data_IF_584236664761
#
_entry.id   IF_584236664761
#
_cell.length_a   1.000
_cell.length_b   1.000
_cell.length_c   1.000
_cell.angle_alpha   90.00
_cell.angle_beta   90.00
_cell.angle_gamma   90.00
#
_symmetry.space_group_name_H-M   'P 1'
#
loop_
_entity.id
_entity.type
_entity.pdbx_description
1 polymer ?
#
# COMPACT_ATOMS: atom_id res chain seq x y z
N UNK A 1 -7.02 17.09 -10.76
CA UNK A 1 -6.21 16.31 -9.63
C UNK A 1 -6.60 14.77 -9.65
N UNK A 2 -5.10 14.10 -9.05
CA UNK A 2 -5.48 12.70 -8.92
C UNK A 2 -5.27 12.14 -7.86
N UNK A 3 -5.62 11.23 -7.36
CA UNK A 3 -4.89 10.54 -5.80
C UNK A 3 -4.03 9.43 -6.75
N UNK A 4 -2.73 9.11 -6.08
CA UNK A 4 -1.41 8.01 -6.04
C UNK A 4 -1.99 7.05 -5.58
N UNK A 5 -1.92 5.91 -5.78
CA UNK A 5 -2.42 4.70 -5.35
C UNK A 5 -1.03 3.73 -5.14
N UNK A 6 -0.09 3.42 -4.61
CA UNK A 6 0.97 3.09 -4.37
C UNK A 6 1.02 1.47 -3.40
N UNK A 7 1.54 0.43 -3.83
CA UNK A 7 1.15 -0.72 -3.17
C UNK A 7 2.45 -1.73 -3.10
N UNK A 8 2.55 -1.69 -1.51
CA UNK A 8 3.89 -2.18 -0.86
C UNK A 8 3.69 -3.25 -0.29
N UNK A 9 4.62 -4.39 -0.12
CA UNK A 9 5.16 -5.60 0.56
C UNK A 9 5.84 -5.39 1.25
N UNK A 10 5.93 -5.86 2.46
CA UNK A 10 6.76 -6.06 3.88
C UNK A 10 6.42 -5.96 4.81
N UNK A 11 6.89 -6.03 5.82
CA UNK A 11 6.99 -5.84 7.52
C UNK A 11 7.04 -5.33 8.06
N UNK A 12 7.64 -4.13 7.40
CA UNK A 12 8.08 -3.10 7.98
C UNK A 12 6.85 -1.79 8.36
N UNK A 13 6.77 -0.91 9.17
CA UNK A 13 5.59 -0.25 9.40
C UNK A 13 5.98 0.74 8.50
N UNK A 14 6.77 1.03 7.39
CA UNK A 14 7.20 2.42 6.68
C UNK A 14 7.33 2.03 5.56
N UNK A 15 6.67 2.60 4.94
CA UNK A 15 6.57 1.89 2.99
C UNK A 15 8.14 2.51 2.41
N UNK A 16 9.12 2.98 2.86
CA UNK A 16 10.31 3.14 2.57
C UNK A 16 11.31 1.91 2.67
N UNK A 17 11.07 1.38 3.94
CA UNK A 17 11.87 -0.13 4.08
C UNK A 17 10.70 -1.32 3.55
N UNK A 18 9.93 -1.05 3.02
CA UNK A 18 9.18 -2.32 2.18
C UNK A 18 9.55 -2.31 0.36
N UNK A 19 8.86 -3.32 -0.18
CA UNK A 19 9.12 -3.54 -1.59
C UNK A 19 7.85 -2.98 -1.92
N UNK A 20 8.25 -2.08 -3.20
CA UNK A 20 6.98 -1.66 -3.85
C UNK A 20 6.69 -2.52 -5.30
N UNK A 21 5.42 -2.85 -5.28
CA UNK A 21 4.90 -4.00 -6.46
C UNK A 21 4.13 -3.53 -7.76
N UNK A 22 3.95 -2.01 -7.10
CA UNK A 22 3.42 -1.09 -8.27
C UNK A 22 2.81 0.48 -8.22
N UNK A 23 2.21 0.85 -8.68
CA UNK A 23 2.01 1.97 -8.82
C UNK A 23 0.96 2.53 -9.62
N UNK A 24 -0.26 3.91 -9.17
CA UNK A 24 -1.35 3.84 -10.37
C UNK A 24 -2.05 5.08 -9.83
N UNK A 25 -2.75 5.99 -10.76
CA UNK A 25 -3.14 7.31 -10.27
C UNK A 25 -4.80 7.09 -11.01
N UNK A 26 -5.39 7.17 -9.49
CA UNK A 26 -6.98 7.64 -10.10
C UNK A 26 -7.16 8.77 -10.46
N UNK A 27 -7.31 9.19 -11.80
CA UNK A 27 -7.95 10.88 -12.12
C UNK A 27 -8.88 10.74 -12.49
N UNK A 28 -9.37 12.48 -12.30
CA UNK A 28 -10.60 12.86 -12.70
C UNK A 28 -11.39 12.83 -11.62
N UNK A 29 -10.93 12.98 -10.48
CA UNK A 29 -11.92 13.30 -8.81
C UNK A 29 -12.16 14.46 -9.29
N UNK A 30 -13.09 15.18 -8.11
CA UNK A 30 -13.43 16.67 -8.07
C UNK A 30 -12.60 17.37 -7.06
N UNK A 31 -11.93 18.62 -7.29
CA UNK A 31 -11.80 19.17 -6.03
C UNK A 31 -12.28 19.39 -5.16
N UNK A 32 -11.83 18.49 -3.74
CA UNK A 32 -12.82 19.00 -2.54
C UNK A 32 -11.97 18.99 -1.39
N UNK A 33 -12.31 19.63 -0.29
CA UNK A 33 -11.67 19.73 0.89
C UNK A 33 -10.82 18.20 1.57
N UNK A 34 -9.72 18.34 1.99
CA UNK A 34 -9.23 17.38 2.46
C UNK A 34 -9.98 16.61 3.41
N UNK A 35 -9.92 15.31 3.42
CA UNK A 35 -10.96 14.75 4.35
C UNK A 35 -12.41 14.21 3.70
N UNK A 36 -12.68 15.23 2.88
CA UNK A 36 -14.17 14.93 1.93
C UNK A 36 -13.81 13.61 0.69
N UNK A 37 -13.09 13.56 -0.06
CA UNK A 37 -12.91 12.25 -1.23
C UNK A 37 -12.89 10.77 -0.27
N UNK A 38 -13.55 10.04 -0.75
CA UNK A 38 -14.00 8.76 -0.35
C UNK A 38 -13.49 7.77 -1.33
N UNK A 39 -12.13 7.44 -1.59
CA UNK A 39 -11.69 6.46 -2.23
C UNK A 39 -12.21 5.09 -1.17
N UNK A 40 -12.21 4.01 -2.14
CA UNK A 40 -12.83 3.17 -1.75
C UNK A 40 -11.49 2.02 -2.22
N UNK A 41 -10.38 1.48 -1.66
CA UNK A 41 -8.73 0.44 -2.03
C UNK A 41 -9.77 -1.04 -1.85
N UNK A 42 -9.69 -1.88 -3.12
CA UNK A 42 -9.87 -3.30 -2.92
C UNK A 42 -8.57 -4.09 -2.87
N UNK A 43 -8.26 -4.77 -2.85
CA UNK A 43 -7.06 -5.45 -3.00
C UNK A 43 -8.05 -7.35 -2.91
N UNK A 44 -7.69 -7.81 -3.79
CA UNK A 44 -8.05 -9.52 -4.54
C UNK A 44 -6.91 -10.68 -4.89
N UNK A 45 -7.04 -11.18 -4.07
CA UNK A 45 -5.69 -12.56 -4.09
C UNK A 45 -6.19 -13.33 -4.56
N UNK A 46 -5.99 -13.77 -5.79
CA UNK A 46 -6.76 -15.46 -6.42
C UNK A 46 -5.72 -15.97 -6.11
N UNK A 47 -6.36 -17.14 -6.46
CA UNK A 47 -5.34 -18.95 -5.79
C UNK A 47 -3.89 -19.08 -6.81
N UNK A 48 -3.91 -18.32 -7.70
CA UNK A 48 -2.71 -17.97 -8.49
C UNK A 48 -1.47 -17.10 -7.75
N UNK A 49 -1.93 -16.55 -6.74
CA UNK A 49 -0.70 -15.28 -6.27
C UNK A 49 -1.46 -14.54 -7.00
N UNK A 50 -2.05 -14.02 -7.99
CA UNK A 50 -2.38 -12.69 -8.51
C UNK A 50 -2.99 -11.69 -7.99
N UNK A 51 -2.54 -10.79 -7.67
CA UNK A 51 -2.82 -9.08 -6.76
C UNK A 51 -3.92 -8.21 -7.74
N UNK A 52 -4.89 -8.22 -7.49
CA UNK A 52 -5.59 -7.07 -7.98
C UNK A 52 -5.98 -6.07 -7.22
N UNK A 53 -5.08 -4.74 -7.82
CA UNK A 53 -5.67 -3.85 -6.48
C UNK A 53 -6.48 -2.75 -7.63
N UNK A 54 -7.89 -2.63 -6.50
CA UNK A 54 -8.74 -0.85 -7.50
C UNK A 54 -8.62 -0.23 -6.32
N UNK A 55 -9.10 0.48 -6.96
CA UNK A 55 -9.36 2.24 -6.43
C UNK A 55 -10.83 2.54 -7.05
N UNK A 56 -11.79 3.06 -6.31
CA UNK A 56 -12.77 3.46 -7.32
C UNK A 56 -12.81 4.59 -5.90
N UNK A 57 -13.36 5.89 -6.33
CA UNK A 57 -14.01 7.10 -5.91
C UNK A 57 -15.48 7.27 -5.91
N UNK A 58 -15.99 7.02 -4.76
CA UNK A 58 -17.48 7.06 -4.10
C UNK A 58 -18.12 7.97 -4.85
N UNK A 59 -17.93 9.00 -5.25
CA UNK A 59 -18.67 10.00 -5.72
C UNK A 59 -18.25 10.16 -7.08
N UNK A 60 -17.59 10.33 -7.61
CA UNK A 60 -17.98 10.21 -9.34
C UNK A 60 -17.69 8.47 -10.11
N UNK A 61 -17.90 7.72 -9.57
CA UNK A 61 -17.85 6.33 -9.66
C UNK A 61 -16.77 6.01 -10.42
N UNK A 62 -15.39 7.06 -10.66
CA UNK A 62 -14.54 6.61 -11.74
C UNK A 62 -13.27 5.46 -10.81
N UNK A 63 -13.33 4.23 -11.56
CA UNK A 63 -12.49 3.55 -11.24
C UNK A 63 -10.63 3.38 -11.81
N UNK A 64 -9.59 2.61 -11.12
CA UNK A 64 -8.83 2.48 -11.96
C UNK A 64 -8.49 1.34 -10.94
N UNK A 65 -7.44 0.03 -11.74
CA UNK A 65 -6.93 -0.90 -11.13
C UNK A 65 -5.52 -1.16 -11.67
N UNK A 66 -4.67 -1.85 -11.35
CA UNK A 66 -3.81 -2.37 -11.41
C UNK A 66 -3.65 -4.36 -11.20
N UNK A 67 -3.15 -4.64 -12.09
CA UNK A 67 -3.05 -6.35 -11.40
C UNK A 67 -1.50 -6.63 -11.00
N UNK A 68 -1.17 -7.19 -10.25
CA UNK A 68 0.09 -7.39 -9.50
C UNK A 68 0.63 -8.67 -9.86
N UNK A 69 1.38 -9.41 -10.69
CA UNK A 69 2.24 -11.40 -10.98
C UNK A 69 2.78 -11.39 -9.71
N UNK A 70 2.17 -12.36 -9.10
CA UNK A 70 3.64 -12.24 -7.99
C UNK A 70 3.81 -13.53 -8.17
N UNK A 71 5.04 -13.66 -9.10
CA UNK A 71 5.90 -15.12 -9.19
C UNK A 71 5.90 -16.07 -7.91
N UNK A 72 5.30 -16.99 -8.40
CA UNK A 72 5.26 -17.81 -6.46
C UNK A 72 6.94 -18.24 -6.67
N UNK A 73 7.55 -18.05 -5.71
CA UNK A 73 9.25 -18.50 -5.36
C UNK A 73 10.02 -16.63 -5.23
N UNK A 74 9.46 -15.59 -5.74
CA UNK A 74 9.79 -14.45 -5.68
C UNK A 74 10.94 -14.00 -4.66
N UNK A 75 10.36 -14.80 -3.30
CA UNK A 75 10.89 -14.57 -1.85
C UNK A 75 11.57 -15.71 -1.31
N UNK A 76 13.13 -15.66 -1.76
CA UNK A 76 13.38 -17.36 -0.34
C UNK A 76 12.79 -17.28 0.65
N UNK A 77 12.31 -18.90 1.13
CA UNK A 77 12.38 -18.46 2.56
C UNK A 77 13.20 -17.69 3.70
N UNK A 78 14.71 -17.91 3.53
CA UNK A 78 15.21 -16.61 4.23
C UNK A 78 15.17 -15.24 4.15
N UNK A 79 15.00 -14.80 2.77
CA UNK A 79 14.56 -13.56 2.77
C UNK A 79 13.38 -13.54 3.21
N UNK A 80 12.34 -14.41 3.67
CA UNK A 80 11.13 -13.68 4.77
C UNK A 80 11.62 -13.88 5.84
N UNK A 81 12.20 -15.17 6.38
CA UNK A 81 13.01 -14.91 7.79
C UNK A 81 13.43 -13.84 8.21
N UNK A 82 14.61 -13.44 7.34
CA UNK A 82 14.79 -12.01 7.50
C UNK A 82 14.29 -10.75 7.36
N UNK A 83 13.30 -10.61 6.72
CA UNK A 83 11.94 -9.50 6.62
C UNK A 83 11.66 -9.48 8.29
N UNK A 84 11.33 -10.61 8.36
CA UNK A 84 10.18 -10.85 9.72
C UNK A 84 11.33 -10.28 10.69
N UNK A 85 12.77 -11.15 11.01
CA UNK A 85 13.76 -10.51 11.82
C UNK A 85 13.77 -9.13 11.87
N UNK A 86 14.15 -8.55 10.56
CA UNK A 86 14.51 -7.07 10.71
C UNK A 86 12.95 -6.25 11.38
N UNK A 87 11.94 -6.67 10.77
CA UNK A 87 10.64 -6.12 11.27
C UNK A 87 10.83 -5.83 13.25
N UNK A 88 10.94 -6.81 13.49
CA UNK A 88 11.13 -7.30 14.87
C UNK A 88 11.96 -6.55 15.68
N UNK A 89 13.27 -6.24 15.17
CA UNK A 89 14.58 -5.94 15.40
C UNK A 89 14.16 -4.00 15.47
N UNK A 90 13.70 -3.94 14.58
CA UNK A 90 13.30 -2.37 13.95
C UNK A 90 11.70 -1.77 14.46
N UNK A 91 11.35 -2.96 15.35
CA UNK A 91 9.97 -2.30 15.88
C UNK A 91 9.77 -0.91 16.69
N UNK A 92 10.61 -1.03 17.85
CA UNK A 92 10.56 0.67 18.47
C UNK A 92 11.06 1.39 17.52
N UNK A 93 12.06 1.69 16.96
CA UNK A 93 12.16 3.22 15.87
C UNK A 93 11.13 3.01 15.13
N UNK A 94 10.34 1.91 14.74
CA UNK A 94 9.18 1.97 13.55
C UNK A 94 7.62 2.59 14.20
N UNK A 95 7.73 2.32 15.35
CA UNK A 95 6.48 2.68 16.54
C UNK A 95 7.03 4.34 17.05
N UNK A 96 8.22 4.54 17.04
CA UNK A 96 8.57 6.51 17.55
C UNK A 96 8.43 6.74 16.19
N UNK A 97 8.41 6.29 15.13
CA UNK A 97 8.15 7.28 13.56
C UNK A 97 6.73 7.23 13.41
N UNK A 98 6.23 5.66 13.80
CA UNK A 98 4.86 6.03 13.45
C UNK A 98 4.00 7.56 14.05
N UNK A 99 4.65 7.63 15.57
CA UNK A 99 3.85 8.46 16.61
C UNK A 99 4.19 9.99 16.03
N UNK A 100 5.37 9.77 15.45
CA UNK A 100 5.83 11.61 15.27
C UNK A 100 5.05 11.91 13.89
N UNK A 101 4.80 10.77 13.65
CA UNK A 101 3.68 11.13 11.80
C UNK A 101 2.36 11.54 12.82
N UNK A 102 1.83 10.45 13.42
CA UNK A 102 0.24 10.68 13.76
C UNK A 102 0.40 12.09 14.43
N UNK A 103 1.36 12.49 15.13
CA UNK A 103 0.75 13.77 15.73
C UNK A 103 1.01 15.53 14.71
N UNK A 104 1.55 14.75 13.67
CA UNK A 104 1.50 15.97 12.55
C UNK A 104 0.26 15.74 11.90
N UNK A 105 -0.46 14.83 12.07
CA UNK A 105 -1.84 14.72 10.95
C UNK A 105 -2.94 14.90 11.70
N UNK A 106 -3.09 14.84 13.01
CA UNK A 106 -3.93 15.23 13.90
C UNK A 106 -3.90 16.74 14.26
#
# INVERSE_FOLDING_TARGET
PAVTIQVFEGERAMTKDNNLLGTFDLTGIPPAPRGVPKIDVTFDLDANGILNVSAKDNSSGKSKNITIQNNKGRLSKEEIDRMVNEAEKYKEEDDKQWEKIAARNN
#
